data_IF_675807641981
#
_entry.id   IF_675807641981
#
_cell.length_a   1.000
_cell.length_b   1.000
_cell.length_c   1.000
_cell.angle_alpha   90.00
_cell.angle_beta   90.00
_cell.angle_gamma   90.00
#
_symmetry.space_group_name_H-M   'P 1'
#
loop_
_entity.id
_entity.type
_entity.pdbx_description
1 polymer ?
#
# COMPACT_ATOMS: atom_id res chain seq x y z
N UNK A 1 3.22 -16.91 25.03
CA UNK A 1 2.45 -16.75 25.92
C UNK A 1 2.19 -15.48 26.08
N UNK A 2 1.15 -14.67 26.13
CA UNK A 2 0.02 -14.82 25.37
C UNK A 2 -0.42 -13.13 25.63
N UNK A 3 -1.03 -12.16 24.29
CA UNK A 3 -1.50 -11.37 23.99
C UNK A 3 -1.96 -10.80 25.16
N UNK A 4 -2.55 -9.35 24.41
CA UNK A 4 -3.22 -8.06 24.97
C UNK A 4 -3.86 -7.90 23.58
N UNK A 5 -4.58 -8.29 23.07
CA UNK A 5 -5.73 -8.03 22.12
C UNK A 5 -7.05 -7.47 23.07
N UNK A 6 -7.12 -6.32 22.78
CA UNK A 6 -8.66 -5.57 23.04
C UNK A 6 -8.25 -3.92 23.31
N UNK A 7 -7.99 -3.41 22.14
CA UNK A 7 -8.88 -1.81 22.03
C UNK A 7 -9.79 -1.53 20.47
N UNK A 8 -10.82 -2.72 20.54
CA UNK A 8 -11.83 -2.49 19.42
C UNK A 8 -12.81 -1.26 19.83
N UNK A 9 -12.73 0.01 18.94
CA UNK A 9 -13.38 0.57 19.84
C UNK A 9 -15.10 0.51 18.42
N UNK A 10 -15.78 -0.27 19.52
CA UNK A 10 -17.16 -0.51 18.97
C UNK A 10 -18.29 0.70 18.69
N UNK A 11 -17.84 1.37 18.68
CA UNK A 11 -18.87 2.88 18.77
C UNK A 11 -19.06 3.35 17.28
N UNK A 12 -19.70 2.86 15.89
CA UNK A 12 -20.66 3.92 15.08
C UNK A 12 -21.68 2.91 14.15
N UNK A 13 -22.04 1.99 15.20
CA UNK A 13 -23.18 1.42 14.12
C UNK A 13 -24.62 2.24 14.25
N UNK A 14 -24.51 2.86 13.72
CA UNK A 14 -26.03 3.98 13.49
C UNK A 14 -25.97 3.61 11.72
N UNK A 15 -26.94 1.99 11.88
CA UNK A 15 -27.41 1.97 10.48
C UNK A 15 -28.73 2.70 10.83
N UNK A 16 -28.74 3.52 9.70
CA UNK A 16 -30.05 4.09 9.04
C UNK A 16 -29.86 3.83 7.33
N UNK A 17 -31.11 2.96 6.96
CA UNK A 17 -31.43 3.30 6.44
C UNK A 17 -30.87 2.36 4.61
N UNK A 18 -31.20 0.87 4.21
CA UNK A 18 -30.49 0.55 3.08
C UNK A 18 -31.17 1.53 2.15
N UNK A 19 -29.72 2.36 1.42
CA UNK A 19 -29.51 2.39 -0.14
C UNK A 19 -28.40 1.93 -0.64
N UNK A 20 -28.77 1.29 -1.70
CA UNK A 20 -28.10 0.12 -2.34
C UNK A 20 -26.73 1.06 -2.47
N UNK A 21 -25.79 0.90 -1.85
CA UNK A 21 -24.20 1.55 -1.66
C UNK A 21 -23.65 0.43 -2.32
N UNK A 22 -23.47 0.70 -4.00
CA UNK A 22 -22.91 -0.05 -4.37
C UNK A 22 -21.27 1.09 -4.21
N UNK A 23 -21.34 2.11 -4.22
CA UNK A 23 -20.38 3.11 -3.76
C UNK A 23 -20.06 3.33 -2.80
N UNK A 24 -18.67 2.93 -2.39
CA UNK A 24 -17.65 3.63 -1.01
C UNK A 24 -16.65 4.36 -1.37
N UNK A 25 -16.57 5.78 -0.88
CA UNK A 25 -15.39 6.77 -0.63
C UNK A 25 -14.74 6.34 -0.07
N UNK A 26 -13.70 5.58 -0.09
CA UNK A 26 -12.16 5.42 0.78
C UNK A 26 -11.61 6.34 0.69
N UNK A 27 -10.46 7.23 1.46
CA UNK A 27 -9.52 8.07 1.48
C UNK A 27 -8.34 7.51 1.71
N UNK A 28 -8.01 5.81 2.10
CA UNK A 28 -6.58 5.50 2.70
C UNK A 28 -6.51 4.30 1.42
N UNK A 29 -7.18 4.16 0.40
CA UNK A 29 -7.24 3.24 -0.72
C UNK A 29 -5.92 3.38 -1.61
N UNK A 30 -4.93 2.59 -2.03
CA UNK A 30 -4.26 2.65 -2.96
C UNK A 30 -4.46 2.50 -3.96
N UNK A 31 -4.17 3.17 -5.45
CA UNK A 31 -4.55 3.67 -6.54
C UNK A 31 -3.54 3.68 -7.32
N UNK A 32 -3.96 3.26 -8.67
CA UNK A 32 -3.03 3.81 -9.66
C UNK A 32 -3.12 5.19 -9.83
N UNK A 33 -2.26 5.83 -9.99
CA UNK A 33 -2.13 7.40 -10.71
C UNK A 33 -1.19 7.90 -11.22
N UNK A 34 -2.09 8.98 -12.41
CA UNK A 34 -1.37 9.17 -13.47
C UNK A 34 -0.69 10.97 -13.17
N UNK A 35 0.84 10.70 -12.72
CA UNK A 35 1.54 12.08 -12.85
C UNK A 35 1.02 13.03 -13.60
N UNK A 36 1.05 12.69 -15.05
CA UNK A 36 0.40 13.90 -16.15
C UNK A 36 -0.90 14.51 -16.04
N UNK A 37 -1.94 13.48 -15.42
CA UNK A 37 -3.34 14.00 -15.63
C UNK A 37 -3.55 14.29 -14.27
N UNK A 38 -2.71 14.01 -13.15
CA UNK A 38 -3.13 14.37 -11.93
C UNK A 38 -4.26 14.33 -11.22
N UNK A 39 -4.50 12.38 -11.50
CA UNK A 39 -5.97 12.16 -11.41
C UNK A 39 -5.58 10.31 -11.03
N UNK A 40 -6.59 9.82 -10.17
CA UNK A 40 -6.55 8.39 -10.04
C UNK A 40 -7.06 7.84 -11.26
N UNK A 41 -6.57 6.51 -11.38
CA UNK A 41 -7.22 6.24 -12.61
C UNK A 41 -7.68 4.54 -12.16
N UNK A 42 -8.50 4.04 -13.35
CA UNK A 42 -9.71 2.81 -12.73
C UNK A 42 -8.46 1.98 -12.73
N UNK A 43 -9.01 0.58 -12.77
CA UNK A 43 -7.61 -0.65 -13.24
C UNK A 43 -7.35 -0.85 -14.46
N UNK A 44 -8.94 -1.01 -15.56
CA UNK A 44 -8.58 -0.90 -16.63
C UNK A 44 -8.02 -0.01 -17.49
N UNK A 45 -8.23 1.19 -17.27
CA UNK A 45 -7.04 2.41 -17.72
C UNK A 45 -5.89 2.02 -17.24
N UNK A 46 -5.15 1.78 -16.50
CA UNK A 46 -3.71 1.13 -16.04
C UNK A 46 -3.53 0.21 -16.79
N UNK A 47 -4.30 -1.20 -17.13
CA UNK A 47 -4.29 -1.91 -17.60
C UNK A 47 -3.88 -2.00 -19.10
N UNK A 48 -4.68 -1.07 -19.99
CA UNK A 48 -4.43 -0.81 -21.34
C UNK A 48 -3.60 -0.21 -22.26
N UNK A 49 -2.03 0.49 -21.60
CA UNK A 49 -0.93 0.90 -21.53
C UNK A 49 0.03 0.04 -21.19
N UNK A 50 -0.22 -0.85 -20.42
CA UNK A 50 1.31 -1.83 -20.37
C UNK A 50 3.05 -1.44 -21.33
N UNK A 51 3.71 -1.23 -20.86
CA UNK A 51 5.33 -0.63 -21.39
C UNK A 51 5.88 -1.44 -21.24
N UNK A 52 7.18 -1.97 -21.82
CA UNK A 52 8.33 -2.45 -21.13
C UNK A 52 9.09 -1.13 -21.25
N UNK A 53 9.77 -0.70 -19.68
CA UNK A 53 10.65 0.14 -19.77
C UNK A 53 11.49 -0.62 -18.97
N UNK A 54 12.86 -0.10 -19.26
CA UNK A 54 14.17 -0.39 -18.17
C UNK A 54 14.13 -0.04 -16.95
N UNK A 55 13.83 -0.43 -16.07
CA UNK A 55 14.01 0.16 -14.28
C UNK A 55 14.98 -0.70 -13.71
N UNK A 56 15.92 0.47 -13.38
CA UNK A 56 16.88 -0.45 -12.09
C UNK A 56 16.49 -1.40 -11.26
N UNK A 57 17.75 -2.11 -11.30
CA UNK A 57 17.41 -3.09 -10.52
C UNK A 57 18.26 -3.20 -9.44
N UNK A 58 17.81 -2.43 -7.80
CA UNK A 58 18.90 -2.05 -7.28
C UNK A 58 18.89 -3.27 -6.26
N UNK A 59 19.68 -3.41 -5.47
CA UNK A 59 20.11 -4.46 -3.91
C UNK A 59 20.73 -2.97 -2.86
N UNK A 60 19.57 -3.07 -1.59
CA UNK A 60 19.62 -1.89 -0.67
C UNK A 60 20.20 -2.78 0.68
N UNK A 61 21.33 -2.77 1.24
CA UNK A 61 21.33 -3.10 2.83
C UNK A 61 21.10 -2.17 3.61
N UNK A 62 20.27 -2.53 4.56
CA UNK A 62 20.24 -1.83 5.63
C UNK A 62 20.93 -2.73 6.83
N UNK A 63 22.17 -1.73 7.34
CA UNK A 63 22.52 -2.36 8.52
C UNK A 63 21.86 -1.97 9.88
N UNK A 64 21.89 -3.10 10.66
CA UNK A 64 20.93 -3.58 12.39
C UNK A 64 21.96 -2.47 13.04
N UNK A 65 21.60 -1.99 13.93
CA UNK A 65 21.80 -1.18 14.75
C UNK A 65 21.51 -1.73 16.01
N UNK A 66 22.96 -1.56 16.65
CA UNK A 66 23.47 -2.72 18.15
C UNK A 66 23.70 -3.83 17.81
N UNK A 67 24.16 -4.24 16.55
CA UNK A 67 24.60 -6.05 16.63
C UNK A 67 25.81 -5.92 16.75
N UNK A 68 26.09 -6.86 17.25
CA UNK A 68 27.31 -7.37 17.51
C UNK A 68 28.19 -8.51 16.15
N UNK A 69 27.54 -9.04 15.97
CA UNK A 69 28.01 -9.90 14.22
C UNK A 69 27.69 -9.01 13.19
N UNK A 70 27.69 -7.77 13.29
CA UNK A 70 27.38 -6.72 11.73
C UNK A 70 26.56 -6.90 10.99
N UNK A 71 25.27 -7.94 10.85
CA UNK A 71 24.70 -8.48 10.16
C UNK A 71 24.09 -6.98 9.35
N UNK A 72 23.62 -7.33 7.93
CA UNK A 72 23.03 -6.44 7.58
C UNK A 72 21.84 -6.97 7.10
N UNK A 73 20.35 -6.27 6.67
CA UNK A 73 19.09 -6.69 6.04
C UNK A 73 19.59 -6.51 4.73
N UNK A 74 19.04 -7.05 3.59
CA UNK A 74 18.92 -7.37 2.09
C UNK A 74 18.26 -6.62 1.53
N UNK A 75 17.55 -5.97 0.62
CA UNK A 75 16.38 -5.33 0.09
C UNK A 75 16.35 -5.55 -1.24
N UNK A 76 15.48 -5.66 -1.68
CA UNK A 76 15.82 -5.83 -3.79
C UNK A 76 14.60 -4.74 -4.32
N UNK A 77 14.66 -4.15 -4.90
CA UNK A 77 13.63 -2.90 -5.67
C UNK A 77 14.35 -3.00 -6.58
N UNK A 78 12.66 -2.49 -7.53
CA UNK A 78 13.22 -1.57 -9.00
C UNK A 78 12.80 -0.60 -8.98
N UNK A 79 12.24 -0.21 -7.67
CA UNK A 79 11.64 1.78 -7.76
C UNK A 79 12.48 1.97 -6.64
N UNK A 80 13.62 2.72 -6.89
CA UNK A 80 14.59 2.78 -5.80
C UNK A 80 14.01 4.49 -4.69
#
# INVERSE_FOLDING_TARGET
>A
MEQDLTKLDVTSYTRCHLKLSHAKRGSTLVMPYSTGCRTALSNFEAELDYRYVSDPTIMVSFPIVDDADNASLVAWTTTP
#
